data_IF_218596770041
#
_entry.id   IF_218596770041
#
_cell.length_a   1.000
_cell.length_b   1.000
_cell.length_c   1.000
_cell.angle_alpha   90.00
_cell.angle_beta   90.00
_cell.angle_gamma   90.00
#
_symmetry.space_group_name_H-M   'P 1'
#
loop_
_entity.id
_entity.type
_entity.pdbx_description
1 polymer ?
#
# COMPACT_ATOMS: atom_id res chain seq x y z
N UNK A 1 -25.83 -27.49 -54.39
CA UNK A 1 -25.46 -26.12 -55.33
C UNK A 1 -26.59 -24.95 -54.69
N UNK A 2 -26.15 -24.13 -54.05
CA UNK A 2 -27.16 -22.63 -54.23
C UNK A 2 -26.08 -21.62 -52.92
N UNK A 3 -25.10 -21.10 -53.91
CA UNK A 3 -24.85 -19.83 -53.27
C UNK A 3 -26.08 -18.85 -52.77
N UNK A 4 -25.69 -17.61 -51.80
CA UNK A 4 -25.97 -16.95 -52.00
C UNK A 4 -24.93 -15.96 -51.07
N UNK A 5 -24.54 -14.79 -51.94
CA UNK A 5 -23.71 -13.96 -51.37
C UNK A 5 -24.56 -12.80 -50.38
N UNK A 6 -24.29 -12.41 -49.70
CA UNK A 6 -24.56 -11.22 -48.95
C UNK A 6 -24.07 -10.26 -47.67
N UNK A 7 -22.98 -9.39 -47.74
CA UNK A 7 -22.15 -9.05 -47.43
C UNK A 7 -22.61 -8.14 -45.78
N UNK A 8 -22.25 -8.19 -44.96
CA UNK A 8 -22.02 -7.07 -43.86
C UNK A 8 -20.81 -7.56 -43.26
N UNK A 9 -19.96 -6.25 -43.14
CA UNK A 9 -18.75 -6.18 -42.32
C UNK A 9 -19.26 -5.65 -40.95
N UNK A 10 -18.80 -6.51 -39.89
CA UNK A 10 -18.66 -5.70 -38.53
C UNK A 10 -17.94 -6.70 -37.82
N UNK A 11 -16.94 -5.57 -37.61
CA UNK A 11 -15.29 -5.72 -37.34
C UNK A 11 -15.91 -5.78 -35.41
N UNK A 12 -15.16 -6.31 -34.91
CA UNK A 12 -14.74 -6.25 -33.27
C UNK A 12 -15.82 -6.16 -32.58
N UNK A 13 -15.80 -6.95 -31.68
CA UNK A 13 -16.33 -6.23 -30.11
C UNK A 13 -15.81 -7.52 -29.29
N UNK A 14 -14.34 -7.42 -29.01
CA UNK A 14 -13.90 -8.22 -28.07
C UNK A 14 -14.00 -7.61 -26.59
N UNK A 15 -15.34 -8.47 -26.31
CA UNK A 15 -15.40 -8.26 -24.55
C UNK A 15 -14.40 -8.58 -23.98
N UNK A 16 -13.41 -8.29 -23.91
CA UNK A 16 -12.28 -8.33 -23.07
C UNK A 16 -13.12 -8.03 -21.67
N UNK A 17 -13.92 -8.86 -20.64
CA UNK A 17 -13.80 -8.59 -19.31
C UNK A 17 -12.91 -8.35 -18.77
N UNK A 18 -12.31 -7.06 -18.42
CA UNK A 18 -11.28 -6.74 -17.85
C UNK A 18 -11.46 -7.02 -16.45
N UNK A 19 -10.73 -8.14 -15.85
CA UNK A 19 -10.90 -8.53 -14.37
C UNK A 19 -9.94 -7.55 -13.85
N UNK A 20 -10.68 -5.86 -13.43
CA UNK A 20 -10.02 -5.31 -12.06
C UNK A 20 -9.04 -5.84 -11.10
N UNK A 21 -7.55 -5.85 -11.66
CA UNK A 21 -6.50 -6.43 -10.76
C UNK A 21 -7.17 -5.84 -9.34
N UNK A 22 -7.77 -7.01 -8.33
CA UNK A 22 -7.53 -6.23 -6.78
C UNK A 22 -6.16 -5.87 -6.78
N UNK A 23 -5.68 -4.91 -6.52
CA UNK A 23 -4.62 -3.65 -6.41
C UNK A 23 -4.41 -4.07 -5.15
N UNK A 24 -3.64 -5.14 -5.18
CA UNK A 24 -2.95 -5.74 -4.13
C UNK A 24 -2.38 -4.41 -3.10
N UNK A 25 -2.57 -3.94 -1.87
CA UNK A 25 -1.53 -2.91 -1.55
C UNK A 25 -0.74 -3.27 -0.72
N UNK A 26 0.41 -2.84 -2.05
CA UNK A 26 1.77 -3.25 -1.54
C UNK A 26 2.61 -1.57 -0.93
N UNK A 27 1.86 -0.55 -0.52
CA UNK A 27 2.00 0.48 0.00
C UNK A 27 2.47 0.14 1.79
N UNK A 28 3.49 0.66 2.02
CA UNK A 28 3.21 0.97 3.34
C UNK A 28 2.33 2.07 4.13
N UNK A 29 2.04 2.67 3.65
CA UNK A 29 0.65 3.50 4.15
C UNK A 29 -0.49 3.64 3.01
N UNK A 30 -1.59 4.17 4.01
CA UNK A 30 -2.53 4.49 2.99
C UNK A 30 -3.12 5.46 3.43
N UNK A 31 -3.63 6.63 2.43
CA UNK A 31 -4.37 7.83 1.92
C UNK A 31 -5.64 7.64 2.62
N UNK A 32 -6.80 8.06 3.36
CA UNK A 32 -8.15 8.16 3.43
C UNK A 32 -8.51 9.47 2.80
N UNK A 33 -9.10 9.62 2.13
CA UNK A 33 -9.76 10.48 1.21
C UNK A 33 -11.43 10.36 0.78
N UNK A 34 -12.09 11.72 1.04
CA UNK A 34 -13.33 11.84 0.03
C UNK A 34 -13.70 10.60 -1.22
N UNK A 35 -12.51 10.75 -1.97
CA UNK A 35 -12.14 9.96 -2.73
C UNK A 35 -12.23 8.16 -2.53
N UNK A 36 -11.61 8.26 -1.34
CA UNK A 36 -11.80 6.90 -1.10
C UNK A 36 -10.46 6.32 -0.36
N UNK A 37 -10.19 5.13 -0.02
CA UNK A 37 -9.14 4.46 0.28
C UNK A 37 -7.74 3.84 -0.69
N UNK A 38 -6.78 4.33 -0.36
CA UNK A 38 -5.50 4.54 -1.26
C UNK A 38 -4.12 3.62 -0.62
N UNK A 39 -4.05 2.38 -0.66
CA UNK A 39 -3.07 1.65 -0.41
C UNK A 39 -1.18 1.11 -1.09
N UNK A 40 -1.07 2.69 -1.65
CA UNK A 40 0.21 2.23 -2.79
C UNK A 40 0.98 2.95 -2.59
N UNK A 41 1.72 4.20 -1.30
CA UNK A 41 2.49 5.02 -0.90
C UNK A 41 3.50 4.00 -0.01
N UNK A 42 4.64 3.96 -0.20
CA UNK A 42 5.74 3.48 0.05
C UNK A 42 6.73 4.54 1.27
N UNK A 43 6.17 5.64 1.60
CA UNK A 43 6.31 6.62 2.92
C UNK A 43 5.53 7.60 3.25
N UNK A 44 5.36 7.70 4.16
CA UNK A 44 4.69 8.50 4.57
C UNK A 44 4.08 10.04 4.21
N UNK A 45 5.92 10.77 3.80
CA UNK A 45 5.76 11.79 3.06
C UNK A 45 5.24 12.22 1.88
N UNK A 46 5.50 10.59 1.03
CA UNK A 46 4.59 11.04 -0.21
C UNK A 46 3.24 10.41 -0.46
N UNK A 47 2.55 9.94 1.17
CA UNK A 47 1.45 9.80 1.18
C UNK A 47 0.83 11.05 1.87
N UNK A 48 1.50 12.17 2.40
CA UNK A 48 1.19 13.14 3.16
C UNK A 48 1.22 14.15 1.90
N UNK A 49 2.45 14.48 0.58
CA UNK A 49 2.15 15.13 -0.40
C UNK A 49 1.08 14.39 -1.10
N UNK A 50 0.42 13.36 -1.43
CA UNK A 50 -1.04 13.08 -2.23
C UNK A 50 -1.91 13.32 -1.41
N UNK A 51 -2.00 13.66 -0.22
CA UNK A 51 -3.25 13.73 0.78
C UNK A 51 -3.80 14.96 0.73
N UNK A 52 -2.94 16.13 0.38
CA UNK A 52 -3.46 17.50 0.35
C UNK A 52 -4.03 18.41 1.71
N UNK A 53 -4.78 19.08 1.67
CA UNK A 53 -5.72 19.67 2.45
C UNK A 53 -6.61 18.71 3.45
N UNK A 54 -7.17 17.55 3.28
CA UNK A 54 -8.08 16.54 3.23
C UNK A 54 -8.30 14.98 3.57
N UNK A 55 -6.88 14.88 3.41
CA UNK A 55 -6.38 13.26 3.34
C UNK A 55 -5.60 12.90 4.59
N UNK A 56 -6.24 11.85 5.16
CA UNK A 56 -5.21 11.76 6.05
C UNK A 56 -4.67 10.26 5.87
N UNK A 57 -3.17 9.92 6.45
CA UNK A 57 -2.44 8.92 6.22
C UNK A 57 -1.72 8.27 7.44
N UNK A 58 -2.25 6.89 7.16
CA UNK A 58 -1.89 5.99 8.10
C UNK A 58 -1.07 4.67 7.67
N UNK A 59 -0.85 3.91 8.33
CA UNK A 59 -0.22 2.59 8.06
C UNK A 59 -0.73 1.36 7.30
N UNK A 60 -0.34 1.38 6.07
CA UNK A 60 -1.35 0.19 5.62
C UNK A 60 -1.22 -1.73 6.13
N UNK A 61 -1.96 -1.55 7.38
CA UNK A 61 -1.97 -3.15 7.91
C UNK A 61 -2.17 -4.49 6.94
N UNK A 62 -2.13 -4.13 5.51
CA UNK A 62 -2.11 -5.30 4.85
C UNK A 62 -0.84 -5.24 4.28
N UNK A 63 -0.52 -4.36 3.57
CA UNK A 63 0.91 -4.09 3.15
C UNK A 63 2.44 -3.87 4.17
N UNK A 64 2.03 -4.16 5.31
CA UNK A 64 2.89 -4.04 6.39
C UNK A 64 3.42 -5.75 6.10
N UNK A 65 5.29 -5.47 5.61
CA UNK A 65 6.21 -6.69 5.53
C UNK A 65 5.73 -7.17 6.97
N UNK A 66 5.37 -8.53 7.35
CA UNK A 66 5.41 -9.10 8.40
C UNK A 66 5.92 -8.67 9.60
N UNK A 67 5.93 -7.47 10.78
CA UNK A 67 7.16 -7.57 11.71
C UNK A 67 7.89 -8.62 12.28
N UNK A 68 9.22 -8.57 11.83
CA UNK A 68 10.13 -9.45 12.82
C UNK A 68 10.16 -8.97 14.16
N UNK A 69 10.64 -9.93 14.96
CA UNK A 69 10.52 -9.61 16.59
C UNK A 69 9.41 -9.11 17.40
N UNK A 70 9.53 -9.13 18.50
CA UNK A 70 8.61 -9.35 19.74
C UNK A 70 8.63 -8.13 20.62
N UNK A 71 9.61 -7.02 20.05
CA UNK A 71 9.41 -5.57 21.09
C UNK A 71 8.34 -4.64 20.97
N UNK A 72 7.76 -3.84 21.55
CA UNK A 72 6.68 -3.05 21.31
C UNK A 72 6.85 -2.03 20.30
N UNK A 73 8.45 -1.66 19.81
CA UNK A 73 8.52 -0.77 19.20
C UNK A 73 9.57 -1.14 17.61
N UNK A 74 8.83 -0.80 16.49
CA UNK A 74 9.34 -1.04 15.36
C UNK A 74 10.25 -0.20 14.40
N UNK A 75 11.15 -0.48 13.83
CA UNK A 75 11.57 0.16 12.98
C UNK A 75 10.72 -0.49 11.55
N UNK A 76 10.12 0.67 11.13
CA UNK A 76 9.47 0.40 9.64
C UNK A 76 10.32 0.92 8.35
N UNK A 77 11.41 0.23 7.60
CA UNK A 77 11.74 0.81 6.53
C UNK A 77 11.03 -0.22 5.26
N UNK A 78 11.20 0.63 4.38
CA UNK A 78 10.85 -0.10 3.07
C UNK A 78 10.07 -1.33 2.54
N UNK A 79 11.06 -1.94 3.06
CA UNK A 79 11.46 -3.85 3.13
C UNK A 79 11.45 -4.18 4.13
N UNK A 80 11.61 -3.58 5.40
CA UNK A 80 11.25 -4.94 6.70
C UNK A 80 10.46 -3.61 7.89
N UNK A 81 10.21 -4.91 8.58
CA UNK A 81 10.05 -4.07 9.70
C UNK A 81 10.48 -4.83 10.95
N UNK A 82 11.21 -4.29 11.74
CA UNK A 82 12.15 -4.68 12.94
C UNK A 82 11.42 -4.32 14.14
N UNK A 83 10.82 -5.06 15.10
CA UNK A 83 10.32 -4.89 16.59
C UNK A 83 11.42 -5.53 16.88
N UNK A 84 12.43 -4.57 17.23
CA UNK A 84 13.32 -4.86 18.85
C UNK A 84 13.82 -3.86 19.32
N UNK A 85 12.55 -2.94 19.47
CA UNK A 85 12.92 -1.97 20.54
C UNK A 85 11.84 -1.66 21.86
N UNK A 86 12.56 -1.50 22.84
CA UNK A 86 11.56 -1.60 24.47
C UNK A 86 11.27 -0.08 24.51
N UNK A 87 11.36 0.78 23.86
CA UNK A 87 10.65 2.36 23.51
C UNK A 87 10.85 3.04 23.03
N UNK A 88 10.12 3.79 22.70
CA UNK A 88 9.95 4.57 21.65
C UNK A 88 10.92 5.50 21.61
N UNK A 89 11.46 6.27 22.51
CA UNK A 89 12.63 6.80 22.61
C UNK A 89 14.31 6.41 21.66
N UNK A 90 14.35 5.23 22.20
CA UNK A 90 15.47 4.50 21.40
C UNK A 90 15.16 4.09 19.86
N UNK A 91 14.14 3.63 19.55
CA UNK A 91 13.31 3.46 18.34
C UNK A 91 13.45 4.85 17.34
N UNK A 92 13.36 5.53 17.83
CA UNK A 92 13.04 7.11 17.01
C UNK A 92 14.63 7.46 16.58
N UNK A 93 15.13 7.30 17.93
CA UNK A 93 16.79 7.62 17.65
C UNK A 93 17.62 6.47 16.29
N UNK A 94 17.45 5.18 16.58
CA UNK A 94 18.17 4.80 15.41
C UNK A 94 16.83 4.66 14.42
N UNK A 95 15.54 4.68 13.88
CA UNK A 95 14.89 5.29 13.19
C UNK A 95 15.11 6.33 11.64
N UNK A 96 15.83 7.63 13.06
CA UNK A 96 16.28 8.87 11.92
C UNK A 96 17.62 8.39 11.63
N UNK A 97 18.62 7.43 12.49
CA UNK A 97 19.84 7.30 11.72
C UNK A 97 19.64 6.44 10.58
N UNK A 98 19.00 5.78 10.15
CA UNK A 98 18.31 4.72 9.05
C UNK A 98 17.50 5.11 8.18
N UNK A 99 17.30 6.55 8.16
CA UNK A 99 15.94 7.60 7.36
C UNK A 99 14.52 6.42 7.35
N UNK A 100 14.47 5.95 8.21
CA UNK A 100 13.02 5.23 8.48
C UNK A 100 12.18 5.51 9.77
N UNK A 101 10.89 4.98 9.60
CA UNK A 101 10.57 5.68 11.14
C UNK A 101 9.92 4.46 12.18
N UNK A 102 10.00 5.21 13.25
CA UNK A 102 9.85 4.43 13.99
C UNK A 102 7.88 4.38 14.47
N UNK A 103 7.86 2.71 14.96
CA UNK A 103 5.82 2.56 14.74
C UNK A 103 5.57 1.60 15.90
N UNK A 104 4.47 1.33 16.16
CA UNK A 104 4.09 0.67 17.19
C UNK A 104 4.10 -0.80 17.01
N UNK A 105 4.51 -1.65 17.57
CA UNK A 105 4.25 -3.09 17.15
C UNK A 105 3.28 -3.68 17.27
N UNK A 106 2.12 -4.32 16.26
CA UNK A 106 1.14 -4.30 16.27
C UNK A 106 0.76 -5.78 16.78
N UNK A 107 1.53 -6.41 17.28
CA UNK A 107 1.61 -7.48 17.92
C UNK A 107 1.95 -7.52 19.01
N UNK A 108 2.57 -6.69 19.96
CA UNK A 108 2.76 -6.50 21.08
C UNK A 108 1.40 -6.59 21.90
N UNK A 109 1.59 -6.96 23.14
CA UNK A 109 -0.12 -7.52 23.63
C UNK A 109 0.62 -6.70 24.97
#
# INVERSE_FOLDING_TARGET
>A
MKTCIGWAVALLLGSLFSTSPLQASQGLYCLSSLSGKHCNYQSLTACMQAAGKHGQCYLNRYGMLKPQGGAPFCIAERWRIQCTYPNMQSCQVQARARRAQCVPNPNYQ
#
